data_IF_353791417998
#
_entry.id   IF_353791417998
#
_cell.length_a   1.000
_cell.length_b   1.000
_cell.length_c   1.000
_cell.angle_alpha   90.00
_cell.angle_beta   90.00
_cell.angle_gamma   90.00
#
_symmetry.space_group_name_H-M   'P 1'
#
loop_
_entity.id
_entity.type
_entity.pdbx_description
1 polymer ?
#
# COMPACT_ATOMS: atom_id res chain seq x y z
N UNK A 1 -1.66 -7.55 -4.99
CA UNK A 1 -0.54 -7.97 -3.84
C UNK A 1 -0.41 -9.59 -3.59
N UNK A 2 -2.12 -10.11 -3.53
CA UNK A 2 -2.14 -11.47 -2.39
C UNK A 2 -1.07 -12.47 -3.30
N UNK A 3 -1.14 -12.70 -4.51
CA UNK A 3 -0.24 -13.91 -5.27
C UNK A 3 0.75 -13.40 -4.77
N UNK A 4 1.73 -12.02 -4.89
CA UNK A 4 2.95 -11.87 -4.41
C UNK A 4 3.34 -12.30 -3.48
N UNK A 5 2.67 -12.21 -2.80
CA UNK A 5 2.88 -12.35 -0.87
C UNK A 5 2.75 -13.72 -1.05
N UNK A 6 1.90 -14.89 -1.26
CA UNK A 6 1.92 -16.07 -1.36
C UNK A 6 2.85 -16.92 -1.82
N UNK A 7 3.60 -16.07 -2.84
CA UNK A 7 4.86 -16.48 -3.79
C UNK A 7 6.04 -16.13 -2.93
N UNK A 8 6.07 -15.31 -2.12
CA UNK A 8 7.38 -14.92 -1.29
C UNK A 8 7.49 -14.57 0.22
N UNK A 9 6.26 -14.41 0.81
CA UNK A 9 6.26 -14.20 2.12
C UNK A 9 7.53 -15.06 3.17
N UNK A 10 7.86 -16.33 2.93
CA UNK A 10 9.15 -16.78 3.45
C UNK A 10 10.20 -16.01 3.47
N UNK A 11 10.31 -15.42 2.33
CA UNK A 11 11.85 -14.26 2.09
C UNK A 11 11.83 -13.25 1.91
N UNK A 12 10.40 -12.62 2.18
CA UNK A 12 10.43 -10.78 1.63
C UNK A 12 9.19 -10.97 2.77
N UNK A 13 8.93 -9.84 3.57
CA UNK A 13 8.09 -9.52 4.07
C UNK A 13 7.60 -8.19 3.63
N UNK A 14 5.97 -8.63 3.46
CA UNK A 14 4.96 -7.93 2.70
C UNK A 14 3.95 -6.84 4.15
N UNK A 15 3.85 -5.44 4.04
CA UNK A 15 2.75 -4.60 4.68
C UNK A 15 2.46 -3.79 3.89
N UNK A 16 1.05 -3.50 4.09
CA UNK A 16 0.19 -2.31 3.81
C UNK A 16 -0.29 -1.63 4.54
N UNK A 17 0.27 -0.65 4.20
CA UNK A 17 0.21 0.74 4.80
C UNK A 17 -1.41 1.90 4.42
N UNK A 18 -1.71 1.81 5.51
CA UNK A 18 -3.28 2.48 5.63
C UNK A 18 -2.59 4.40 5.56
N UNK A 19 -2.67 4.53 4.42
CA UNK A 19 -3.01 6.28 4.63
C UNK A 19 -4.02 7.09 4.75
N UNK A 20 -4.29 8.51 4.47
CA UNK A 20 -5.32 8.86 4.02
C UNK A 20 -6.09 8.88 2.92
N UNK A 21 -7.32 9.08 2.92
CA UNK A 21 -8.30 8.42 1.91
C UNK A 21 -7.98 9.52 0.64
N UNK A 22 -7.62 9.16 -0.55
CA UNK A 22 -7.53 9.27 -1.58
C UNK A 22 -9.04 10.50 -2.17
N UNK A 23 -10.45 9.60 -1.83
CA UNK A 23 -11.44 10.14 -2.69
C UNK A 23 -12.15 10.40 -1.16
N UNK A 24 -11.86 11.10 -0.19
CA UNK A 24 -12.81 11.58 1.04
C UNK A 24 -14.46 12.35 0.40
N UNK A 25 -15.16 11.82 1.47
CA UNK A 25 -16.77 12.38 1.15
C UNK A 25 -17.05 14.18 1.59
N UNK A 26 -15.93 14.44 2.35
CA UNK A 26 -15.47 16.14 2.70
C UNK A 26 -14.75 16.89 1.50
N UNK A 27 -14.20 15.95 0.57
CA UNK A 27 -12.78 16.83 -0.25
C UNK A 27 -14.23 15.99 -1.94
N UNK A 28 -13.06 15.62 -2.43
CA UNK A 28 -13.47 15.18 -3.89
C UNK A 28 -14.01 13.38 -4.44
N UNK A 29 -14.94 13.54 -4.49
CA UNK A 29 -15.52 12.01 -4.88
C UNK A 29 -15.04 11.47 -6.25
N UNK A 30 -15.24 9.93 -6.73
CA UNK A 30 -15.13 9.66 -7.77
C UNK A 30 -16.14 8.71 -8.31
N UNK A 31 -16.56 8.38 -9.11
CA UNK A 31 -17.53 7.81 -9.49
C UNK A 31 -17.66 6.10 -9.55
N UNK A 32 -16.12 5.48 -9.10
CA UNK A 32 -15.99 4.14 -8.74
C UNK A 32 -16.37 3.81 -7.41
N UNK A 33 -16.18 4.93 -6.55
CA UNK A 33 -16.36 4.96 -5.40
C UNK A 33 -18.15 4.97 -4.78
N UNK A 34 -18.70 5.94 -5.82
CA UNK A 34 -20.16 6.05 -5.55
C UNK A 34 -20.45 4.76 -5.47
N UNK A 35 -20.17 3.94 -7.14
CA UNK A 35 -20.81 2.78 -7.43
C UNK A 35 -20.92 1.88 -6.31
N UNK A 36 -19.15 1.42 -6.07
CA UNK A 36 -18.98 0.57 -4.73
C UNK A 36 -19.43 0.88 -3.35
N UNK A 37 -19.98 2.44 -3.46
CA UNK A 37 -20.75 2.68 -2.11
C UNK A 37 -19.42 2.53 -1.20
N UNK A 38 -18.63 3.24 -1.56
CA UNK A 38 -17.49 3.33 -0.24
C UNK A 38 -17.67 4.81 -0.15
N UNK A 39 -17.95 5.60 0.88
CA UNK A 39 -17.79 6.83 1.39
C UNK A 39 -17.50 7.03 3.12
N UNK A 40 -16.56 7.09 2.64
CA UNK A 40 -15.54 7.78 3.88
C UNK A 40 -15.10 9.18 4.06
N UNK A 41 -15.34 9.94 4.65
CA UNK A 41 -14.69 11.12 5.20
C UNK A 41 -13.29 11.09 5.75
N UNK A 42 -12.57 12.45 5.38
CA UNK A 42 -11.23 12.14 5.83
C UNK A 42 -10.88 12.19 7.32
N UNK A 43 -10.30 10.72 7.59
CA UNK A 43 -10.17 10.52 9.36
C UNK A 43 -9.63 11.86 9.44
N UNK A 44 -10.34 12.41 11.16
CA UNK A 44 -9.79 13.16 12.21
C UNK A 44 -9.24 12.64 13.14
N UNK A 45 -8.91 11.41 13.35
CA UNK A 45 -8.37 10.63 14.50
C UNK A 45 -7.55 9.73 14.38
N UNK A 46 -6.94 8.67 15.00
CA UNK A 46 -5.92 7.76 14.47
C UNK A 46 -7.27 6.72 15.10
N UNK A 47 -8.47 6.81 15.79
CA UNK A 47 -9.10 5.38 15.74
C UNK A 47 -10.26 5.68 14.98
N UNK A 48 -10.15 6.70 14.02
CA UNK A 48 -11.29 6.81 12.80
C UNK A 48 -10.29 6.17 11.64
N UNK A 49 -8.90 6.49 11.54
CA UNK A 49 -8.34 5.98 10.67
C UNK A 49 -8.12 4.25 10.50
N UNK A 50 -7.93 3.92 12.06
CA UNK A 50 -7.93 2.61 12.64
C UNK A 50 -9.21 1.63 12.06
N UNK A 51 -10.31 2.26 12.23
CA UNK A 51 -11.24 1.74 11.61
C UNK A 51 -12.03 1.58 10.42
N UNK A 52 -11.63 2.56 9.40
CA UNK A 52 -11.79 2.67 7.86
C UNK A 52 -10.77 1.68 7.29
N UNK A 53 -9.40 1.84 8.18
CA UNK A 53 -7.94 0.67 7.58
C UNK A 53 -8.63 -0.55 8.04
N UNK A 54 -9.47 -1.16 9.07
CA UNK A 54 -10.03 -2.39 8.97
C UNK A 54 -10.84 -2.66 8.02
N UNK A 55 -11.95 -1.80 7.76
CA UNK A 55 -12.98 -1.86 7.18
C UNK A 55 -12.64 -2.13 5.59
N UNK A 56 -11.58 -1.41 4.68
CA UNK A 56 -10.77 -1.94 3.83
C UNK A 56 -10.23 -2.98 3.77
N UNK A 57 -9.47 -3.69 4.77
CA UNK A 57 -8.89 -4.62 5.10
C UNK A 57 -9.54 -6.09 5.05
N UNK A 58 -10.66 -5.71 5.67
CA UNK A 58 -12.54 -6.81 5.96
C UNK A 58 -12.58 -6.98 4.00
N UNK A 59 -13.18 -5.88 3.70
CA UNK A 59 -13.69 -5.52 2.43
C UNK A 59 -13.26 -6.48 1.17
N UNK A 60 -11.78 -5.72 1.34
CA UNK A 60 -10.76 -6.36 -0.16
C UNK A 60 -10.01 -7.74 0.62
N UNK A 61 -10.67 -8.45 1.54
CA UNK A 61 -9.94 -9.61 1.99
C UNK A 61 -8.63 -10.02 1.64
N UNK A 62 -7.56 -8.60 2.26
CA UNK A 62 -6.17 -8.68 2.57
C UNK A 62 -5.68 -9.11 3.60
N UNK A 63 -5.07 -10.08 2.69
CA UNK A 63 -4.65 -11.37 4.15
C UNK A 63 -2.89 -10.94 4.44
N UNK A 64 -2.66 -9.31 3.97
CA UNK A 64 -1.05 -9.39 4.22
C UNK A 64 -1.40 -8.05 5.76
N UNK A 65 -0.36 -7.99 6.42
CA UNK A 65 -0.53 -7.33 7.78
C UNK A 65 -0.55 -5.96 7.47
N UNK A 66 -1.94 -5.32 7.66
CA UNK A 66 -1.98 -3.84 7.41
C UNK A 66 -1.59 -3.16 8.92
N UNK A 67 -0.39 -1.89 8.49
CA UNK A 67 -0.04 -1.12 9.34
C UNK A 67 -0.85 0.25 9.05
N UNK A 68 -1.54 0.99 10.03
CA UNK A 68 -2.04 2.77 9.71
C UNK A 68 -1.26 3.39 10.24
N UNK A 69 -1.37 4.11 9.55
CA UNK A 69 -0.38 5.60 9.43
C UNK A 69 -0.72 6.16 10.70
N UNK A 70 0.11 7.24 11.33
CA UNK A 70 -0.33 8.31 12.47
C UNK A 70 -0.76 9.56 11.53
N UNK A 71 -1.32 10.27 12.13
CA UNK A 71 -2.10 11.15 12.06
C UNK A 71 -1.66 12.60 11.49
N UNK A 72 0.15 12.31 11.46
CA UNK A 72 0.64 13.27 10.93
C UNK A 72 1.05 13.48 9.58
N UNK A 73 0.64 11.74 9.11
CA UNK A 73 0.76 11.85 7.56
C UNK A 73 2.12 11.65 6.58
N UNK A 74 3.24 11.41 7.82
CA UNK A 74 4.99 11.56 7.36
C UNK A 74 5.24 10.23 6.58
N UNK A 75 4.53 9.14 6.99
CA UNK A 75 4.80 8.24 5.55
C UNK A 75 4.30 8.56 4.06
N UNK A 76 3.17 9.01 4.13
CA UNK A 76 2.68 9.32 3.13
C UNK A 76 3.48 10.54 2.19
N UNK A 77 3.41 11.61 2.86
CA UNK A 77 4.46 12.19 2.28
C UNK A 77 6.56 11.83 2.31
N UNK A 78 6.72 10.74 2.97
CA UNK A 78 8.14 10.49 2.94
C UNK A 78 8.14 9.84 1.92
N UNK A 79 7.12 8.89 1.04
CA UNK A 79 7.19 8.04 0.18
C UNK A 79 6.30 8.54 -1.10
N UNK A 80 5.61 9.65 -0.93
CA UNK A 80 4.75 9.99 -1.62
C UNK A 80 3.91 9.65 -2.32
N UNK A 81 3.02 8.40 -1.67
CA UNK A 81 1.65 7.63 -1.14
C UNK A 81 0.94 7.64 -2.12
N UNK A 82 0.40 8.54 -2.11
CA UNK A 82 -0.81 9.10 -2.52
C UNK A 82 -1.09 8.86 -4.07
N UNK A 83 -2.29 7.97 -5.19
CA UNK A 83 -3.19 7.84 -4.10
C UNK A 83 -2.91 6.35 -3.72
N UNK A 84 -2.12 5.62 -4.27
CA UNK A 84 -1.66 4.45 -3.90
C UNK A 84 0.11 4.26 -4.59
N UNK A 85 0.82 3.35 -4.08
CA UNK A 85 2.35 3.12 -4.16
C UNK A 85 2.88 1.84 -4.14
N UNK A 86 3.61 1.19 -4.46
CA UNK A 86 4.67 0.18 -4.42
C UNK A 86 6.20 0.75 -4.00
N UNK A 87 6.47 -0.05 -2.58
CA UNK A 87 7.83 -0.03 -2.87
C UNK A 87 8.66 -1.07 -2.30
N UNK A 88 10.26 -1.66 -2.94
CA UNK A 88 10.51 -2.75 -2.23
C UNK A 88 11.80 -1.89 -1.57
N UNK A 89 11.87 -2.27 -0.27
CA UNK A 89 13.04 -2.13 0.74
C UNK A 89 14.14 -3.12 0.44
N UNK A 90 15.26 -2.58 0.53
CA UNK A 90 16.11 -4.07 0.79
C UNK A 90 17.14 -4.04 2.46
N UNK A 91 17.79 -5.05 2.65
CA UNK A 91 18.22 -5.25 3.98
C UNK A 91 18.88 -4.51 4.42
N UNK A 92 19.50 -3.62 3.14
CA UNK A 92 20.40 -2.20 3.47
C UNK A 92 19.50 -1.02 3.87
N UNK A 93 18.67 -1.19 3.88
CA UNK A 93 17.46 0.20 4.12
C UNK A 93 17.67 0.90 2.91
N UNK A 94 17.76 0.86 1.66
CA UNK A 94 17.81 1.34 0.53
C UNK A 94 16.37 0.72 -0.61
N UNK A 95 15.68 1.82 -1.03
CA UNK A 95 14.90 1.75 -2.26
C UNK A 95 15.54 1.05 -2.93
N UNK A 96 15.06 -0.39 -3.83
CA UNK A 96 15.47 -1.20 -4.46
C UNK A 96 14.54 -1.33 -6.09
N UNK A 97 13.02 -0.83 -5.34
CA UNK A 97 11.86 -0.54 -5.87
C UNK A 97 10.96 0.94 -5.69
N UNK A 98 10.77 1.46 -6.96
CA UNK A 98 9.85 2.79 -6.51
C UNK A 98 8.62 2.47 -7.67
N UNK A 99 7.47 1.79 -7.19
CA UNK A 99 6.70 2.21 -8.47
C UNK A 99 5.61 3.64 -8.76
N UNK A 100 5.30 3.59 -10.16
CA UNK A 100 4.78 4.86 -10.07
C UNK A 100 3.44 5.54 -9.51
N UNK A 101 2.83 6.39 -9.46
CA UNK A 101 1.67 6.56 -9.07
C UNK A 101 0.41 6.00 -9.13
N UNK A 102 -0.12 5.21 -8.44
CA UNK A 102 -1.37 4.43 -9.01
C UNK A 102 -2.53 5.50 -9.26
N UNK A 103 -4.09 4.82 -9.70
CA UNK A 103 -3.45 3.72 -9.90
C UNK A 103 -3.13 2.83 -11.41
N UNK A 104 -2.65 3.94 -12.41
CA UNK A 104 -3.05 3.76 -13.28
C UNK A 104 -1.11 3.01 -13.51
N UNK A 105 -0.62 3.60 -12.58
CA UNK A 105 1.31 2.78 -12.26
C UNK A 105 1.36 1.97 -11.55
N UNK A 106 0.15 0.94 -10.95
CA UNK A 106 0.47 0.20 -9.96
C UNK A 106 0.41 -1.29 -10.28
N UNK A 107 1.82 -1.27 -10.50
CA UNK A 107 2.53 -2.39 -11.61
C UNK A 107 2.69 -3.65 -10.86
N UNK A 108 1.92 -4.69 -10.69
CA UNK A 108 2.86 -6.09 -9.65
C UNK A 108 3.56 -6.96 -10.71
N UNK A 109 3.89 -6.66 -11.60
CA UNK A 109 4.75 -7.38 -12.42
C UNK A 109 6.32 -6.78 -11.99
N UNK A 110 6.14 -5.53 -12.28
CA UNK A 110 7.58 -4.67 -12.30
C UNK A 110 8.19 -4.94 -10.96
N UNK A 111 7.04 -4.82 -9.48
CA UNK A 111 7.14 -5.58 -8.33
C UNK A 111 8.10 -6.88 -8.21
N UNK A 112 7.08 -7.62 -9.24
CA UNK A 112 7.47 -9.36 -9.09
C UNK A 112 9.34 -9.53 -9.74
N UNK A 113 9.52 -8.74 -10.62
CA UNK A 113 11.19 -8.49 -11.46
C UNK A 113 11.65 -8.00 -10.58
N UNK A 114 11.39 -6.80 -9.65
CA UNK A 114 12.70 -6.12 -8.61
C UNK A 114 12.83 -7.03 -7.33
N UNK A 115 11.83 -7.73 -7.10
CA UNK A 115 12.07 -9.17 -6.23
C UNK A 115 12.57 -10.36 -6.41
N UNK A 116 12.32 -10.68 -7.69
CA UNK A 116 13.07 -12.02 -8.68
C UNK A 116 14.69 -11.45 -8.43
N UNK A 117 14.86 -9.86 -9.06
CA UNK A 117 16.33 -9.30 -9.27
C UNK A 117 17.15 -9.62 -7.61
N UNK A 118 16.22 -9.09 -7.20
CA UNK A 118 17.12 -8.59 -5.58
C UNK A 118 17.40 -10.44 -4.85
N UNK A 119 16.46 -10.83 -5.34
CA UNK A 119 16.88 -12.97 -4.61
C UNK A 119 17.80 -13.10 -5.47
N UNK A 120 18.31 -13.33 -7.06
CA UNK A 120 19.22 -13.58 -7.62
C UNK A 120 20.82 -13.00 -7.01
N UNK A 121 20.75 -11.71 -6.95
CA UNK A 121 21.65 -10.74 -6.27
C UNK A 121 22.22 -11.91 -5.23
N UNK A 122 21.12 -12.00 -4.25
CA UNK A 122 21.51 -12.20 -2.95
C UNK A 122 22.55 -13.95 -2.89
N UNK A 123 21.87 -14.47 -3.85
CA UNK A 123 22.09 -16.29 -4.40
C UNK A 123 23.93 -15.93 -5.15
N UNK A 124 24.45 -14.97 -5.75
CA UNK A 124 25.80 -14.86 -6.09
C UNK A 124 26.69 -14.24 -5.34
N UNK A 125 26.43 -13.55 -4.25
CA UNK A 125 27.53 -13.15 -2.87
C UNK A 125 27.89 -14.28 -2.20
#
# INVERSE_FOLDING_TARGET
MERLYSKYQERVEFFVVYIQEAHPTDGWQVDSNVQDEVYYRQHQSYDEREEVAQSCTIGLHISIPTLVEEMDNAIDEAYGAAPERLYLIGKDGKVVYHGGAGPHLFDLNELDQAIQKMEAGVTAS
#
